data_IF_438783793638
#
_entry.id   IF_438783793638
#
_cell.length_a   1.000
_cell.length_b   1.000
_cell.length_c   1.000
_cell.angle_alpha   90.00
_cell.angle_beta   90.00
_cell.angle_gamma   90.00
#
_symmetry.space_group_name_H-M   'P 1'
#
loop_
_entity.id
_entity.type
_entity.pdbx_description
1 polymer ?
#
# COMPACT_ATOMS: atom_id res chain seq x y z
N UNK A 1 2.65 3.46 9.69
CA UNK A 1 4.06 2.63 10.46
C UNK A 1 2.64 2.17 11.32
N UNK A 2 3.36 1.01 11.84
CA UNK A 2 2.93 0.45 13.39
C UNK A 2 3.62 1.51 14.00
N UNK A 3 3.01 1.37 15.51
CA UNK A 3 3.89 1.71 16.64
C UNK A 3 5.07 1.24 16.89
N UNK A 4 6.10 1.69 17.07
CA UNK A 4 7.32 1.46 17.57
C UNK A 4 7.08 0.48 18.61
N UNK A 5 6.62 0.14 19.96
CA UNK A 5 5.91 -0.92 20.58
C UNK A 5 5.41 -1.81 19.99
N UNK A 6 4.86 -2.02 18.99
CA UNK A 6 4.45 -3.04 18.11
C UNK A 6 5.23 -3.53 17.41
N UNK A 7 6.50 -2.86 16.75
CA UNK A 7 7.59 -3.23 16.04
C UNK A 7 8.76 -4.03 17.10
N UNK A 8 8.97 -3.14 18.53
CA UNK A 8 9.49 -4.00 19.45
C UNK A 8 9.05 -5.93 19.75
N UNK A 9 7.60 -5.42 20.02
CA UNK A 9 6.86 -6.88 20.34
C UNK A 9 6.84 -7.64 19.30
N UNK A 10 6.84 -7.46 17.86
CA UNK A 10 7.49 -8.33 16.88
C UNK A 10 8.61 -8.93 16.87
N UNK A 11 9.55 -8.20 17.02
CA UNK A 11 10.82 -8.19 17.10
C UNK A 11 11.24 -9.36 18.20
N UNK A 12 10.89 -9.07 18.84
CA UNK A 12 11.15 -10.00 20.28
C UNK A 12 10.34 -11.51 19.40
N UNK A 13 9.00 -11.28 19.10
CA UNK A 13 8.48 -12.95 18.88
C UNK A 13 9.58 -13.47 17.67
N UNK A 14 10.05 -12.46 16.93
CA UNK A 14 10.82 -13.52 15.72
C UNK A 14 12.18 -13.50 15.76
N UNK A 15 12.53 -13.51 17.29
CA UNK A 15 13.69 -13.57 18.09
C UNK A 15 15.17 -12.63 17.21
N UNK A 16 14.52 -11.67 16.78
CA UNK A 16 15.55 -10.55 16.50
C UNK A 16 16.20 -9.69 17.61
N UNK A 17 17.17 -9.13 16.87
CA UNK A 17 18.13 -8.07 18.03
C UNK A 17 17.33 -7.15 18.56
N UNK A 18 16.07 -6.49 19.76
CA UNK A 18 15.49 -5.64 19.58
C UNK A 18 16.64 -4.43 20.26
N UNK A 19 17.37 -4.03 20.59
CA UNK A 19 18.39 -3.31 20.57
C UNK A 19 18.98 -2.83 18.76
N UNK A 20 18.98 -3.35 18.17
CA UNK A 20 19.51 -3.29 16.76
C UNK A 20 18.24 -3.00 15.89
N UNK A 21 17.56 -3.63 15.90
CA UNK A 21 16.22 -3.34 15.34
C UNK A 21 15.47 -1.85 15.77
N UNK A 22 15.69 -1.27 17.06
CA UNK A 22 15.05 0.27 17.58
C UNK A 22 16.56 0.84 17.00
N UNK A 23 17.29 0.86 16.70
CA UNK A 23 18.41 1.31 15.86
C UNK A 23 18.00 1.97 14.09
N UNK A 24 17.54 0.50 13.93
CA UNK A 24 17.25 0.56 12.62
C UNK A 24 15.93 1.60 12.05
N UNK A 25 14.97 0.96 13.31
CA UNK A 25 13.29 1.74 13.25
C UNK A 25 14.40 4.01 13.42
N UNK A 26 14.68 4.23 14.11
CA UNK A 26 15.23 5.43 14.58
C UNK A 26 15.53 6.23 13.30
N UNK A 27 16.36 5.50 12.65
CA UNK A 27 17.22 5.50 11.29
C UNK A 27 16.12 5.57 10.27
N UNK A 28 15.62 4.76 10.00
CA UNK A 28 14.23 4.00 9.08
C UNK A 28 13.34 5.70 8.83
N UNK A 29 12.61 5.94 10.22
CA UNK A 29 11.58 6.69 10.46
C UNK A 29 11.52 8.12 11.06
N UNK A 30 12.59 8.59 11.99
CA UNK A 30 12.97 9.85 12.81
C UNK A 30 14.18 10.67 12.16
N UNK A 31 15.46 9.84 11.58
CA UNK A 31 16.43 10.30 11.28
C UNK A 31 17.27 9.38 10.52
N UNK A 32 16.69 9.77 9.00
CA UNK A 32 17.72 8.98 8.33
C UNK A 32 19.13 9.68 7.73
N UNK A 33 19.73 8.43 6.90
CA UNK A 33 21.59 9.20 7.09
C UNK A 33 21.21 9.77 5.91
N UNK A 34 22.33 10.64 6.01
CA UNK A 34 23.06 11.95 4.86
C UNK A 34 22.79 10.97 3.81
N UNK A 35 22.14 11.77 2.73
CA UNK A 35 22.12 11.09 1.06
C UNK A 35 24.10 10.77 0.84
N UNK A 36 25.25 11.69 1.36
CA UNK A 36 26.28 11.41 0.59
C UNK A 36 26.73 10.11 1.53
N UNK A 37 26.09 9.83 2.45
CA UNK A 37 26.61 8.29 3.56
C UNK A 37 26.48 7.08 2.68
N UNK A 38 24.98 6.95 1.83
CA UNK A 38 24.10 6.34 1.12
C UNK A 38 24.55 6.41 -0.19
N UNK A 39 24.65 7.19 -1.01
CA UNK A 39 25.05 7.11 -2.34
C UNK A 39 26.24 8.16 -2.41
N UNK A 40 26.96 7.39 -2.91
CA UNK A 40 28.45 7.66 -3.11
C UNK A 40 27.91 8.23 -4.49
N UNK A 41 28.46 9.61 -4.25
CA UNK A 41 29.08 10.46 -5.49
C UNK A 41 28.10 11.28 -5.59
N UNK A 42 26.46 11.59 -4.34
CA UNK A 42 25.98 13.04 -4.16
C UNK A 42 26.66 13.77 -3.34
N UNK A 43 27.16 14.85 -3.42
CA UNK A 43 27.65 15.77 -2.43
C UNK A 43 26.53 17.06 -1.66
N UNK A 44 25.47 16.42 -1.28
CA UNK A 44 24.17 16.83 -0.58
C UNK A 44 24.66 16.64 0.90
N UNK A 45 24.79 17.70 1.57
CA UNK A 45 23.99 17.65 3.00
C UNK A 45 22.92 17.38 3.29
N UNK A 46 22.22 17.05 2.95
CA UNK A 46 20.86 17.07 3.21
C UNK A 46 20.57 15.33 3.45
N UNK A 47 19.35 14.49 4.52
CA UNK A 47 19.11 13.72 4.53
C UNK A 47 18.25 13.19 3.74
N UNK A 48 18.93 11.78 3.44
CA UNK A 48 17.20 11.07 3.48
C UNK A 48 16.05 10.95 3.43
N UNK A 49 14.80 10.76 3.14
CA UNK A 49 13.64 11.11 3.18
C UNK A 49 13.21 10.00 3.84
N UNK A 50 12.17 10.03 4.92
CA UNK A 50 11.75 8.87 5.68
C UNK A 50 11.47 7.62 5.03
N UNK A 51 11.51 6.59 5.62
CA UNK A 51 11.12 5.43 4.84
C UNK A 51 11.94 5.04 3.32
N UNK A 52 13.25 5.76 3.22
CA UNK A 52 14.03 5.46 2.26
C UNK A 52 14.71 3.94 2.06
N UNK A 53 14.58 3.28 0.80
CA UNK A 53 15.14 1.87 0.76
C UNK A 53 13.39 1.12 1.15
N UNK A 54 12.44 1.44 1.27
CA UNK A 54 11.08 0.56 1.67
C UNK A 54 11.17 0.16 -0.34
N UNK A 55 11.06 1.10 -0.91
CA UNK A 55 10.74 0.92 -2.37
C UNK A 55 12.04 -0.20 -3.22
N UNK A 56 11.47 -0.82 -4.23
CA UNK A 56 12.62 -1.93 -4.42
C UNK A 56 14.09 -1.51 -5.36
N UNK A 57 14.04 -0.60 -5.60
CA UNK A 57 15.12 0.47 -6.29
C UNK A 57 16.12 0.94 -5.28
N UNK A 58 15.40 1.83 -4.49
CA UNK A 58 16.25 2.17 -3.08
C UNK A 58 16.90 1.00 -1.89
N UNK A 59 16.32 -0.14 -1.81
CA UNK A 59 16.36 -0.97 -1.48
C UNK A 59 17.73 -1.03 -1.09
N UNK A 60 18.47 -1.49 -2.34
CA UNK A 60 19.77 -2.27 -2.19
C UNK A 60 20.81 -1.07 -1.97
N UNK A 61 20.81 -0.31 -1.48
CA UNK A 61 21.38 1.03 -1.33
C UNK A 61 21.32 0.91 0.36
N UNK A 62 20.11 1.19 0.96
CA UNK A 62 19.89 1.27 2.21
C UNK A 62 20.18 -0.31 2.71
N UNK A 63 20.13 -1.20 2.67
CA UNK A 63 20.73 -2.50 2.62
C UNK A 63 21.90 -2.31 2.71
N UNK A 64 22.67 -1.92 1.88
CA UNK A 64 24.40 -2.21 1.70
C UNK A 64 24.91 -0.73 2.85
N UNK A 65 24.21 0.52 3.10
CA UNK A 65 24.63 1.01 4.31
C UNK A 65 24.33 0.60 5.75
N UNK A 66 23.03 -0.14 5.94
CA UNK A 66 22.76 -0.45 7.35
C UNK A 66 23.56 -1.78 7.45
N UNK A 67 23.95 -2.71 6.29
CA UNK A 67 25.20 -3.90 6.58
C UNK A 67 25.96 -3.43 7.17
N UNK A 68 26.54 -2.05 6.64
CA UNK A 68 28.24 -1.65 6.95
C UNK A 68 28.01 -1.28 8.13
N UNK A 69 26.97 -0.64 8.89
CA UNK A 69 26.81 -0.34 10.16
C UNK A 69 26.31 -1.30 11.45
N UNK A 70 25.79 -1.78 10.38
CA UNK A 70 25.25 -3.23 11.91
C UNK A 70 25.35 -4.32 11.56
N UNK A 71 26.23 -5.08 10.48
CA UNK A 71 25.97 -6.11 9.95
C UNK A 71 24.70 -6.96 9.64
N UNK A 72 24.96 -8.14 9.92
CA UNK A 72 23.34 -8.93 9.14
C UNK A 72 22.15 -8.79 9.97
N UNK A 73 22.75 -8.59 11.41
CA UNK A 73 21.16 -8.07 12.13
C UNK A 73 20.68 -7.00 12.49
N UNK A 74 21.16 -5.81 11.52
CA UNK A 74 20.82 -4.26 11.01
C UNK A 74 20.09 -5.05 9.36
N UNK A 75 20.91 -5.21 8.43
CA UNK A 75 19.58 -5.93 7.63
C UNK A 75 18.48 -7.02 7.88
N UNK A 76 18.86 -7.71 8.98
CA UNK A 76 17.12 -8.32 9.38
C UNK A 76 16.66 -7.77 9.70
N UNK A 77 16.80 -6.98 10.93
CA UNK A 77 15.85 -5.57 11.59
C UNK A 77 15.30 -4.74 10.41
N UNK A 78 16.02 -4.08 9.67
CA UNK A 78 15.86 -3.49 8.14
C UNK A 78 14.33 -4.09 7.48
N UNK A 79 15.09 -5.40 7.12
CA UNK A 79 13.74 -6.38 6.29
C UNK A 79 12.17 -6.48 6.74
N UNK A 80 12.57 -6.79 8.33
CA UNK A 80 11.64 -6.96 9.29
C UNK A 80 10.99 -6.08 9.74
N UNK A 81 11.12 -4.56 9.38
CA UNK A 81 10.63 -3.45 9.38
C UNK A 81 10.31 -3.05 8.37
N UNK A 82 10.48 -3.13 7.21
CA UNK A 82 9.77 -2.70 6.06
C UNK A 82 8.25 -3.83 5.77
N UNK A 83 8.51 -5.28 6.09
CA UNK A 83 7.54 -6.14 6.34
C UNK A 83 6.33 -5.90 7.05
N UNK A 84 7.04 -5.49 8.09
CA UNK A 84 5.79 -5.08 9.20
C UNK A 84 5.15 -3.83 8.68
N UNK A 85 5.64 -2.45 8.10
CA UNK A 85 4.97 -1.89 7.28
C UNK A 85 3.88 -1.84 6.38
N UNK A 86 4.88 -3.31 5.34
CA UNK A 86 4.12 -3.14 4.37
C UNK A 86 2.30 -4.21 5.17
N UNK A 87 2.73 -5.02 6.30
CA UNK A 87 1.52 -5.67 6.72
C UNK A 87 0.44 -5.10 6.97
N UNK A 88 1.19 -3.60 7.75
CA UNK A 88 -0.54 -2.88 8.20
C UNK A 88 -0.68 -1.85 7.17
N UNK A 89 -0.14 -1.83 5.85
CA UNK A 89 -0.62 -1.17 4.78
C UNK A 89 -1.63 -2.42 4.17
N UNK A 90 -0.87 -3.68 3.68
CA UNK A 90 -2.39 -4.13 3.52
C UNK A 90 -3.48 -4.61 4.62
N UNK A 91 -3.30 -4.82 5.77
CA UNK A 91 -4.42 -4.52 6.83
C UNK A 91 -5.43 -3.52 6.51
N UNK A 92 -4.75 -2.63 6.47
CA UNK A 92 -5.60 -1.23 6.66
C UNK A 92 -5.92 -0.88 4.86
N UNK A 93 -5.63 -1.97 4.32
CA UNK A 93 -6.25 -1.83 2.34
C UNK A 93 -7.54 -2.98 2.67
N UNK A 94 -7.49 -3.87 4.06
CA UNK A 94 -8.50 -4.35 3.90
C UNK A 94 -8.38 -6.13 3.44
N UNK A 95 -7.57 -6.28 3.02
CA UNK A 95 -6.60 -7.48 2.43
C UNK A 95 -6.86 -8.88 3.43
N UNK A 96 -7.32 -10.23 3.08
CA UNK A 96 -6.91 -10.94 4.19
C UNK A 96 -5.69 -11.44 4.16
N UNK A 97 -5.63 -12.43 5.15
CA UNK A 97 -4.38 -13.27 5.43
C UNK A 97 -3.52 -13.71 4.29
N UNK A 98 -4.12 -14.69 3.70
CA UNK A 98 -3.64 -15.20 2.11
C UNK A 98 -2.91 -14.34 1.65
N UNK A 99 -3.43 -12.93 0.89
CA UNK A 99 -3.18 -11.87 -0.07
C UNK A 99 -2.23 -10.88 0.88
N UNK A 100 -1.76 -10.99 2.61
CA UNK A 100 -0.92 -10.32 3.19
C UNK A 100 0.36 -11.25 2.78
N UNK A 101 -0.20 -12.43 2.85
CA UNK A 101 1.71 -13.53 2.81
C UNK A 101 1.82 -13.40 1.39
N UNK A 102 1.11 -13.34 0.34
CA UNK A 102 1.45 -12.75 -0.85
C UNK A 102 2.25 -11.99 -1.32
N UNK A 103 1.89 -10.65 -0.66
CA UNK A 103 2.51 -9.27 -0.83
C UNK A 103 3.84 -9.44 0.25
N UNK A 104 3.93 -10.46 1.64
CA UNK A 104 5.24 -9.93 1.74
C UNK A 104 6.07 -10.70 0.85
N UNK A 105 5.74 -11.94 0.46
CA UNK A 105 6.19 -13.08 -0.40
C UNK A 105 7.17 -12.27 -1.36
N UNK A 106 5.95 -11.17 -2.47
CA UNK A 106 6.39 -10.73 -3.29
C UNK A 106 7.37 -9.31 -3.12
N UNK A 107 7.04 -8.64 -1.68
CA UNK A 107 7.71 -7.69 -1.78
C UNK A 107 8.88 -7.95 -1.32
N UNK A 108 9.88 -9.46 -0.73
CA UNK A 108 10.85 -9.96 -0.34
C UNK A 108 11.70 -10.13 -1.45
N UNK A 109 10.64 -11.11 -2.29
CA UNK A 109 11.17 -11.57 -3.20
C UNK A 109 11.76 -10.28 -4.50
N UNK A 110 11.08 -8.83 -4.44
CA UNK A 110 11.24 -7.88 -5.57
C UNK A 110 12.92 -7.31 -4.67
N UNK A 111 12.81 -7.36 -3.50
CA UNK A 111 14.14 -6.73 -2.85
C UNK A 111 15.71 -8.02 -2.81
N UNK A 112 15.39 -9.13 -3.23
CA UNK A 112 16.10 -10.26 -3.65
C UNK A 112 16.98 -9.89 -4.75
N UNK A 113 15.95 -10.03 -6.00
CA UNK A 113 16.05 -9.60 -7.38
C UNK A 113 16.27 -8.02 -7.38
N UNK A 114 16.18 -7.13 -6.89
CA UNK A 114 16.81 -5.78 -6.98
C UNK A 114 18.06 -5.51 -6.37
N UNK A 115 18.47 -6.49 -5.55
CA UNK A 115 20.18 -6.83 -4.47
C UNK A 115 20.76 -7.35 -5.59
N UNK A 116 20.24 -8.22 -6.09
CA UNK A 116 21.34 -8.89 -7.16
C UNK A 116 21.38 -8.25 -8.42
N UNK A 117 20.72 -7.36 -8.80
CA UNK A 117 21.05 -6.24 -9.84
C UNK A 117 21.70 -5.44 -9.94
N UNK A 118 21.81 -4.89 -8.80
CA UNK A 118 22.61 -3.92 -8.26
C UNK A 118 23.84 -3.96 -7.29
N UNK A 119 24.33 -6.01 -7.65
CA UNK A 119 25.33 -6.65 -7.09
C UNK A 119 25.43 -5.84 -5.34
N UNK A 120 24.79 -5.92 -5.00
CA UNK A 120 24.70 -5.27 -3.33
C UNK A 120 25.11 -6.67 -2.18
N UNK A 121 25.37 -7.97 -3.09
CA UNK A 121 25.96 -9.05 -2.56
C UNK A 121 27.16 -9.27 -2.54
N UNK A 122 27.75 -8.68 -3.39
CA UNK A 122 29.26 -8.25 -3.18
C UNK A 122 30.09 -7.69 -1.87
N UNK A 123 29.03 -6.83 -1.29
CA UNK A 123 29.19 -6.31 0.26
C UNK A 123 28.36 -7.04 1.19
N UNK A 124 27.51 -7.80 1.18
CA UNK A 124 27.17 -8.50 1.93
C UNK A 124 27.41 -10.33 2.13
N UNK A 125 27.68 -10.58 0.77
CA UNK A 125 27.92 -12.08 0.64
C UNK A 125 26.67 -13.03 0.61
N UNK A 126 26.34 -12.98 1.68
CA UNK A 126 25.05 -14.37 1.99
C UNK A 126 23.76 -13.36 2.09
N UNK A 127 23.49 -12.16 1.55
CA UNK A 127 22.46 -10.89 1.67
C UNK A 127 21.21 -12.01 0.69
N UNK A 128 21.11 -12.95 0.25
CA UNK A 128 19.63 -13.62 -0.25
C UNK A 128 19.61 -14.79 0.57
N UNK A 129 20.12 -15.47 1.31
CA UNK A 129 19.82 -16.54 2.46
C UNK A 129 19.08 -15.43 3.49
N UNK A 130 19.77 -14.56 4.09
CA UNK A 130 19.62 -13.54 4.74
C UNK A 130 18.08 -13.20 4.89
N UNK A 131 17.53 -12.16 3.80
CA UNK A 131 16.64 -12.01 3.45
C UNK A 131 15.10 -12.69 3.49
N UNK A 132 15.92 -14.47 2.56
CA UNK A 132 14.82 -15.49 2.89
C UNK A 132 14.72 -15.88 4.40
N UNK A 133 15.67 -16.00 5.08
CA UNK A 133 15.77 -16.22 6.56
C UNK A 133 14.25 -14.97 7.53
N UNK A 134 14.71 -14.18 7.23
CA UNK A 134 13.93 -13.36 7.76
C UNK A 134 12.39 -13.43 7.23
N UNK A 135 11.92 -13.92 5.80
CA UNK A 135 10.85 -13.97 5.21
C UNK A 135 10.19 -15.15 6.18
N UNK A 136 11.16 -16.82 6.23
CA UNK A 136 11.44 -17.71 6.97
C UNK A 136 10.21 -17.72 8.39
N UNK A 137 11.11 -16.52 8.98
CA UNK A 137 10.99 -16.34 10.40
C UNK A 137 9.72 -15.58 10.72
N UNK A 138 9.06 -14.74 9.59
CA UNK A 138 7.74 -14.16 9.76
C UNK A 138 6.71 -15.08 9.08
N UNK A 139 7.02 -16.06 8.82
CA UNK A 139 5.91 -16.93 8.07
C UNK A 139 5.88 -17.86 9.00
N UNK A 140 6.82 -18.46 9.54
CA UNK A 140 6.07 -19.17 10.89
C UNK A 140 5.81 -18.60 11.93
N UNK A 141 5.43 -17.71 12.17
CA UNK A 141 4.98 -16.86 12.91
C UNK A 141 3.92 -15.79 12.59
N UNK A 142 3.26 -15.94 11.35
CA UNK A 142 2.43 -15.13 10.58
C UNK A 142 1.50 -14.73 11.10
N UNK A 143 0.51 -15.92 12.11
CA UNK A 143 -0.65 -15.35 12.65
C UNK A 143 -0.65 -14.65 13.69
N UNK A 144 0.93 -14.50 14.59
CA UNK A 144 1.15 -13.91 15.25
C UNK A 144 1.57 -12.59 14.81
N UNK A 145 2.12 -12.28 13.95
CA UNK A 145 2.60 -10.99 13.36
C UNK A 145 1.48 -10.00 12.54
N UNK A 146 0.01 -10.58 12.20
CA UNK A 146 -0.52 -9.84 11.70
C UNK A 146 -1.63 -10.09 12.78
N UNK A 147 -1.87 -10.92 13.76
CA UNK A 147 -2.35 -10.27 14.59
C UNK A 147 -2.50 -9.20 15.54
N UNK A 148 -0.80 -9.35 16.07
CA UNK A 148 -0.38 -7.55 16.80
C UNK A 148 -0.90 -6.74 15.65
N UNK A 149 -0.33 -6.42 14.46
CA UNK A 149 -0.38 -5.69 13.79
C UNK A 149 -1.89 -5.03 13.78
N UNK A 150 -2.82 -6.22 13.02
CA UNK A 150 -4.59 -5.99 12.77
C UNK A 150 -5.22 -5.47 14.38
N UNK A 151 -4.53 -5.76 15.46
CA UNK A 151 -4.93 -4.82 16.82
C UNK A 151 -4.76 -3.39 16.50
N UNK A 152 -3.54 -3.36 16.29
CA UNK A 152 -3.27 -1.84 15.75
C UNK A 152 -3.80 -1.12 14.92
N UNK A 153 -4.04 -1.43 13.48
CA UNK A 153 -5.32 -0.95 12.80
C UNK A 153 -6.09 -0.59 13.23
N UNK A 154 -6.50 -1.66 13.99
CA UNK A 154 -7.81 -1.61 14.74
C UNK A 154 -8.26 -0.38 15.51
N UNK A 155 -6.87 0.30 16.45
CA UNK A 155 -7.07 1.44 16.87
C UNK A 155 -7.00 2.76 16.25
N UNK A 156 -6.77 2.44 14.49
CA UNK A 156 -5.94 3.15 13.87
C UNK A 156 -7.80 3.92 12.96
N UNK A 157 -8.17 2.86 12.72
CA UNK A 157 -8.83 2.98 11.63
C UNK A 157 -9.97 2.41 12.12
N UNK A 158 -11.38 2.65 11.61
CA UNK A 158 -12.79 2.29 11.69
C UNK A 158 -12.41 1.33 10.69
N UNK A 159 -13.63 0.16 11.10
CA UNK A 159 -14.27 -0.38 9.64
C UNK A 159 -14.80 0.35 8.41
N UNK A 160 -15.37 1.30 8.55
CA UNK A 160 -15.91 2.12 7.43
C UNK A 160 -14.28 2.65 6.39
N UNK A 161 -13.14 3.11 7.48
CA UNK A 161 -11.75 3.42 7.05
C UNK A 161 -11.26 2.48 5.75
N UNK A 162 -11.66 1.05 6.93
CA UNK A 162 -10.60 -0.24 6.26
C UNK A 162 -12.00 -0.61 4.75
N UNK A 163 -13.25 -0.24 4.55
CA UNK A 163 -13.35 -0.59 3.17
C UNK A 163 -13.70 0.49 2.40
N UNK A 164 -13.55 2.00 2.67
CA UNK A 164 -12.95 3.11 1.76
C UNK A 164 -11.49 2.68 1.26
N UNK A 165 -10.56 2.32 2.25
CA UNK A 165 -9.30 1.91 1.60
C UNK A 165 -8.89 0.98 0.80
N UNK A 166 -9.98 0.01 0.73
CA UNK A 166 -10.08 -1.42 0.16
C UNK A 166 -10.23 -0.76 -1.27
N UNK A 167 -11.44 0.06 -1.19
CA UNK A 167 -12.35 0.47 -2.29
C UNK A 167 -11.32 1.41 -3.16
N UNK A 168 -9.91 1.83 -3.15
CA UNK A 168 -9.29 2.62 -3.67
C UNK A 168 -9.22 2.60 -5.20
N UNK A 169 -8.93 1.00 -5.37
CA UNK A 169 -8.74 0.18 -6.84
C UNK A 169 -10.11 0.76 -8.27
N UNK A 170 -11.19 0.44 -7.52
CA UNK A 170 -12.05 0.52 -7.95
C UNK A 170 -12.52 1.97 -7.83
N UNK A 171 -12.33 3.17 -7.10
CA UNK A 171 -12.30 4.16 -6.86
C UNK A 171 -11.64 4.84 -8.50
N UNK A 172 -10.14 4.33 -8.18
CA UNK A 172 -8.96 5.37 -9.67
C UNK A 172 -10.03 5.14 -10.80
N UNK A 173 -10.25 3.45 -10.94
CA UNK A 173 -10.59 2.82 -11.91
C UNK A 173 -11.80 3.93 -12.08
N UNK A 174 -12.95 4.56 -11.90
CA UNK A 174 -14.05 5.18 -11.62
C UNK A 174 -13.78 6.11 -12.37
N UNK A 175 -12.85 6.80 -11.30
CA UNK A 175 -12.18 8.68 -11.91
C UNK A 175 -11.70 8.74 -13.34
N UNK A 176 -10.84 7.89 -13.61
CA UNK A 176 -9.96 7.13 -14.77
C UNK A 176 -11.41 7.38 -15.84
N UNK A 177 -12.27 6.56 -15.85
CA UNK A 177 -13.64 6.52 -16.91
C UNK A 177 -14.10 7.38 -16.80
N UNK A 178 -14.33 8.14 -15.63
CA UNK A 178 -15.12 9.42 -16.09
C UNK A 178 -14.70 10.24 -16.57
N UNK A 179 -13.28 10.51 -16.29
CA UNK A 179 -12.68 11.83 -17.23
C UNK A 179 -12.82 11.24 -18.43
N UNK A 180 -12.44 10.30 -18.88
CA UNK A 180 -12.07 9.81 -20.15
C UNK A 180 -13.56 9.81 -20.72
N UNK A 181 -14.47 9.22 -20.55
CA UNK A 181 -15.97 9.69 -20.78
C UNK A 181 -16.17 11.20 -21.62
N UNK A 182 -15.36 12.29 -20.48
CA UNK A 182 -15.65 13.59 -20.75
C UNK A 182 -14.73 14.23 -21.22
N UNK A 183 -13.71 13.63 -22.27
CA UNK A 183 -12.99 13.58 -22.91
C UNK A 183 -11.24 13.79 -23.01
N UNK A 184 -11.16 13.96 -21.19
CA UNK A 184 -9.58 13.98 -21.19
C UNK A 184 -8.95 12.90 -21.47
N UNK A 185 -8.65 12.14 -22.54
CA UNK A 185 -8.29 11.05 -22.71
C UNK A 185 -6.58 11.69 -22.77
N UNK A 186 -5.83 10.18 -22.75
CA UNK A 186 -4.12 10.14 -22.82
C UNK A 186 -4.12 9.75 -24.01
N UNK A 187 -2.80 9.56 -24.46
CA UNK A 187 -2.57 8.78 -25.91
C UNK A 187 -2.69 7.57 -26.08
N UNK A 188 -2.39 6.90 -24.83
CA UNK A 188 -2.88 5.34 -25.40
C UNK A 188 -3.74 4.89 -24.32
N UNK A 189 -4.56 3.27 -24.85
CA UNK A 189 -5.32 2.70 -24.09
C UNK A 189 -6.00 3.20 -22.91
N UNK A 190 -6.10 2.75 -21.79
CA UNK A 190 -7.16 3.33 -20.90
C UNK A 190 -6.11 4.34 -20.18
N UNK A 191 -5.77 5.48 -20.33
CA UNK A 191 -5.02 6.57 -19.68
C UNK A 191 -5.63 7.75 -19.69
N UNK A 192 -5.75 8.87 -18.41
CA UNK A 192 -5.43 9.63 -18.86
C UNK A 192 -4.73 10.76 -19.03
N UNK A 193 -4.74 12.31 -19.40
CA UNK A 193 -3.74 13.18 -20.26
C UNK A 193 -2.62 13.59 -18.99
N UNK A 194 -1.39 13.50 -19.22
CA UNK A 194 -1.02 13.64 -17.53
C UNK A 194 -1.06 14.99 -16.97
N UNK A 195 -1.18 15.91 -17.94
CA UNK A 195 -1.65 17.25 -17.52
C UNK A 195 -2.60 17.08 -16.77
N UNK A 196 -3.80 16.75 -16.97
CA UNK A 196 -5.60 15.94 -16.03
C UNK A 196 -5.07 15.21 -14.75
N UNK A 197 -4.21 14.31 -15.11
CA UNK A 197 -3.69 13.36 -14.03
C UNK A 197 -2.79 14.38 -12.43
N UNK A 198 -1.62 15.07 -13.28
CA UNK A 198 -1.13 15.94 -12.17
C UNK A 198 -1.77 16.99 -11.32
N UNK A 199 -2.56 17.54 -12.47
CA UNK A 199 -3.81 18.79 -11.87
C UNK A 199 -4.98 18.42 -11.25
N UNK A 200 -5.39 17.29 -11.31
CA UNK A 200 -6.57 16.93 -10.80
C UNK A 200 -6.97 15.59 -10.08
N UNK A 201 -6.01 14.67 -10.72
CA UNK A 201 -6.72 13.33 -10.30
C UNK A 201 -6.45 12.99 -8.50
N UNK A 202 -5.38 13.56 -8.27
CA UNK A 202 -5.15 13.84 -6.79
C UNK A 202 -6.53 13.83 -5.83
N UNK A 203 -6.90 15.54 -6.94
CA UNK A 203 -7.93 16.26 -5.71
C UNK A 203 -8.84 15.28 -5.92
N UNK A 204 -9.54 14.49 -6.61
CA UNK A 204 -10.62 14.29 -7.16
C UNK A 204 -10.80 12.44 -6.12
N UNK A 205 -9.26 12.06 -6.28
CA UNK A 205 -9.56 10.90 -5.83
C UNK A 205 -9.47 11.07 -4.00
N UNK A 206 -8.75 11.98 -3.52
CA UNK A 206 -8.84 12.26 -2.02
C UNK A 206 -10.17 12.95 -1.76
N UNK A 207 -11.21 13.48 -2.48
CA UNK A 207 -11.97 14.01 -2.26
C UNK A 207 -13.62 13.01 -2.13
N UNK A 208 -13.21 12.21 -3.64
CA UNK A 208 -14.29 11.17 -3.67
C UNK A 208 -14.27 10.06 -2.19
N UNK A 209 -12.97 9.63 -1.65
CA UNK A 209 -12.43 8.97 -0.52
C UNK A 209 -13.13 9.72 0.79
N UNK A 210 -13.12 10.73 1.07
CA UNK A 210 -13.82 11.53 1.78
C UNK A 210 -15.69 11.33 1.56
N UNK A 211 -16.25 11.98 0.35
CA UNK A 211 -17.76 11.64 0.21
C UNK A 211 -18.05 9.99 0.42
N UNK A 212 -17.40 9.28 -0.18
CA UNK A 212 -17.37 7.79 0.21
C UNK A 212 -17.35 7.85 1.68
N UNK A 213 -16.54 8.00 2.44
CA UNK A 213 -16.49 7.60 4.13
C UNK A 213 -17.56 8.02 4.61
N UNK A 214 -18.72 9.27 4.27
CA UNK A 214 -19.67 10.15 4.49
C UNK A 214 -20.35 9.21 4.65
N UNK A 215 -21.39 9.37 3.51
CA UNK A 215 -22.13 8.12 2.82
C UNK A 215 -22.35 6.61 3.22
N UNK A 216 -20.98 6.31 3.56
CA UNK A 216 -20.71 4.68 3.81
C UNK A 216 -21.48 4.52 5.19
N UNK A 217 -20.58 5.75 6.28
CA UNK A 217 -21.34 6.03 7.10
C UNK A 217 -22.93 6.03 7.22
N UNK A 218 -23.39 7.12 6.73
CA UNK A 218 -25.15 7.57 6.82
C UNK A 218 -25.66 6.08 6.16
N UNK A 219 -24.98 5.08 5.18
CA UNK A 219 -25.78 3.77 5.02
C UNK A 219 -25.94 2.95 5.53
N UNK A 220 -24.79 2.77 6.49
CA UNK A 220 -24.85 1.96 7.80
C UNK A 220 -25.47 2.09 8.84
N UNK A 221 -25.72 4.00 9.56
CA UNK A 221 -26.74 4.21 10.23
C UNK A 221 -28.15 3.97 9.71
N UNK A 222 -28.34 3.88 8.55
CA UNK A 222 -29.89 4.09 7.85
C UNK A 222 -29.75 2.16 7.71
N UNK A 223 -29.11 1.44 8.05
CA UNK A 223 -29.46 0.07 7.80
C UNK A 223 -29.44 -0.47 5.95
N UNK A 224 -29.12 0.69 5.13
CA UNK A 224 -29.35 0.24 3.60
C UNK A 224 -28.00 -0.77 3.21
N UNK A 225 -26.76 -0.80 4.45
CA UNK A 225 -25.18 -1.57 4.02
C UNK A 225 -25.60 -2.07 5.39
N UNK A 226 -25.28 -3.42 5.89
CA UNK A 226 -25.79 -3.94 7.02
C UNK A 226 -24.44 -4.62 7.19
N UNK A 227 -23.30 -5.33 6.16
CA UNK A 227 -22.50 -6.14 6.68
C UNK A 227 -21.26 -5.08 6.24
N UNK A 228 -20.16 -4.59 6.56
CA UNK A 228 -18.97 -4.57 6.46
C UNK A 228 -17.55 -5.42 6.37
N UNK A 229 -17.85 -6.37 6.73
CA UNK A 229 -16.96 -7.24 6.71
C UNK A 229 -17.27 -7.79 5.38
N UNK A 230 -19.12 -8.18 4.70
CA UNK A 230 -18.85 -8.66 3.92
C UNK A 230 -18.78 -8.26 2.31
N UNK A 231 -18.56 -6.61 2.50
CA UNK A 231 -17.91 -5.61 1.97
C UNK A 231 -16.56 -5.48 1.30
N UNK A 232 -15.86 -5.98 2.78
CA UNK A 232 -14.54 -6.36 2.46
C UNK A 232 -14.25 -7.74 2.17
N UNK A 233 -14.84 -8.45 2.14
CA UNK A 233 -15.07 -9.53 1.66
C UNK A 233 -14.86 -10.09 -0.05
N UNK A 234 -15.80 -9.08 -0.36
CA UNK A 234 -16.69 -8.70 -1.80
C UNK A 234 -15.19 -8.02 -2.08
N UNK A 235 -14.81 -7.18 -1.72
CA UNK A 235 -13.48 -6.40 -2.25
C UNK A 235 -12.65 -7.44 -2.71
N UNK A 236 -11.88 -8.23 -1.64
CA UNK A 236 -10.81 -9.45 -1.78
C UNK A 236 -11.29 -10.13 -2.81
N UNK A 237 -12.31 -10.60 -3.05
CA UNK A 237 -12.48 -11.23 -4.13
C UNK A 237 -12.85 -10.83 -5.50
N UNK A 238 -13.04 -9.48 -5.54
CA UNK A 238 -12.65 -8.81 -6.84
C UNK A 238 -11.38 -8.26 -7.30
N UNK A 239 -10.44 -8.55 -6.01
CA UNK A 239 -8.56 -8.17 -6.20
C UNK A 239 -8.29 -9.41 -6.57
N UNK A 240 -8.51 -10.91 -5.48
CA UNK A 240 -8.23 -11.96 -6.16
C UNK A 240 -8.39 -12.38 -7.38
N UNK A 241 -9.34 -12.38 -7.98
CA UNK A 241 -10.36 -12.57 -9.49
C UNK A 241 -9.21 -11.88 -10.71
N UNK A 242 -8.24 -10.82 -10.14
CA UNK A 242 -7.68 -10.00 -10.80
C UNK A 242 -6.14 -10.30 -11.11
N UNK A 243 -6.04 -10.53 -9.64
CA UNK A 243 -4.11 -11.08 -9.85
C UNK A 243 -4.21 -12.57 -10.46
N UNK A 244 -5.33 -13.22 -10.41
CA UNK A 244 -4.92 -14.71 -11.27
C UNK A 244 -5.01 -14.36 -12.44
N UNK A 245 -5.40 -13.32 -13.15
CA UNK A 245 -5.21 -13.28 -14.69
C UNK A 245 -3.73 -12.24 -15.05
N UNK A 246 -3.29 -13.35 -15.72
CA UNK A 246 -2.02 -12.74 -16.57
C UNK A 246 -1.69 -11.40 -17.12
N UNK A 247 -2.98 -11.03 -18.12
CA UNK A 247 -3.43 -9.85 -18.86
C UNK A 247 -4.76 -9.20 -18.14
N UNK A 248 -4.67 -8.16 -17.70
CA UNK A 248 -6.65 -7.61 -17.26
C UNK A 248 -6.64 -6.77 -17.88
N UNK A 249 -8.04 -6.60 -19.30
CA UNK A 249 -8.22 -5.72 -20.06
C UNK A 249 -9.26 -4.68 -19.01
N UNK A 250 -9.64 -3.52 -19.14
CA UNK A 250 -10.45 -3.15 -18.62
C UNK A 250 -12.17 -3.55 -18.73
N UNK A 251 -12.28 -4.17 -19.43
CA UNK A 251 -13.65 -4.99 -19.59
C UNK A 251 -13.44 -6.03 -18.80
N UNK A 252 -12.06 -6.40 -18.37
CA UNK A 252 -12.46 -7.85 -17.59
C UNK A 252 -12.48 -7.24 -16.24
N UNK A 253 -11.70 -6.60 -15.82
CA UNK A 253 -12.22 -5.56 -15.07
C UNK A 253 -13.48 -5.37 -14.13
N UNK A 254 -14.31 -4.43 -15.05
CA UNK A 254 -15.89 -4.03 -15.13
C UNK A 254 -16.21 -5.52 -14.84
N UNK A 255 -16.23 -6.36 -15.77
CA UNK A 255 -16.92 -7.65 -15.92
C UNK A 255 -16.92 -8.40 -14.18
N UNK A 256 -16.02 -8.40 -13.90
CA UNK A 256 -15.29 -8.80 -12.41
C UNK A 256 -15.70 -8.25 -11.26
N UNK A 257 -15.84 -7.00 -11.14
CA UNK A 257 -16.84 -5.76 -10.72
C UNK A 257 -18.01 -6.30 -10.36
N UNK A 258 -18.73 -6.07 -11.67
CA UNK A 258 -19.96 -6.37 -12.07
C UNK A 258 -20.80 -7.66 -11.60
N UNK A 259 -20.30 -8.64 -11.58
CA UNK A 259 -20.18 -9.78 -11.26
C UNK A 259 -20.30 -10.46 -9.84
N UNK A 260 -19.36 -9.18 -9.00
CA UNK A 260 -19.55 -9.72 -7.45
C UNK A 260 -20.31 -9.09 -6.88
N UNK A 261 -20.86 -7.77 -7.90
CA UNK A 261 -22.21 -7.10 -7.29
C UNK A 261 -23.53 -7.87 -7.45
N UNK A 262 -23.83 -9.01 -8.36
CA UNK A 262 -24.58 -9.81 -8.59
C UNK A 262 -24.88 -10.23 -7.49
N UNK A 263 -23.63 -10.87 -7.17
CA UNK A 263 -23.23 -11.73 -6.36
C UNK A 263 -23.67 -11.57 -4.59
N UNK A 264 -23.63 -10.16 -3.93
CA UNK A 264 -23.95 -9.69 -3.40
C UNK A 264 -24.33 -8.29 -3.03
N UNK A 265 -25.47 -7.71 -2.31
CA UNK A 265 -26.60 -6.74 -2.91
C UNK A 265 -25.75 -5.65 -2.14
N UNK A 266 -25.22 -5.89 -0.29
CA UNK A 266 -24.59 -4.68 0.05
C UNK A 266 -22.84 -4.09 -1.02
N UNK A 267 -22.63 -4.96 -1.71
CA UNK A 267 -21.62 -4.44 -2.49
C UNK A 267 -21.96 -4.33 -4.12
N UNK A 268 -23.25 -3.97 -4.33
CA UNK A 268 -23.80 -3.41 -5.44
C UNK A 268 -24.46 -1.75 -4.70
N UNK A 269 -24.98 -1.98 -3.72
CA UNK A 269 -24.86 -0.81 -3.05
C UNK A 269 -23.58 0.26 -2.96
N UNK A 270 -22.50 -0.17 -2.51
CA UNK A 270 -21.30 0.34 -2.13
C UNK A 270 -20.75 1.12 -3.42
N UNK A 271 -20.99 0.00 -4.79
CA UNK A 271 -20.31 0.56 -6.42
C UNK A 271 -21.72 1.65 -6.44
N UNK A 272 -23.10 1.46 -6.42
CA UNK A 272 -23.84 2.74 -6.37
C UNK A 272 -23.22 4.29 -5.69
N UNK A 273 -22.92 3.73 -4.87
CA UNK A 273 -21.96 5.19 -3.79
C UNK A 273 -20.83 5.58 -4.35
N UNK A 274 -20.19 4.29 -4.57
CA UNK A 274 -18.48 4.81 -5.74
C UNK A 274 -19.05 5.50 -6.58
N UNK A 275 -19.88 5.21 -7.31
CA UNK A 275 -20.15 6.22 -8.66
C UNK A 275 -20.92 7.21 -8.42
N UNK A 276 -21.80 7.72 -7.59
CA UNK A 276 -22.29 9.05 -7.20
C UNK A 276 -21.26 10.19 -6.64
N UNK A 277 -20.11 9.34 -5.49
CA UNK A 277 -19.39 10.10 -5.42
C UNK A 277 -17.97 10.69 -6.37
N UNK A 278 -17.45 9.64 -6.72
CA UNK A 278 -16.56 9.99 -8.23
C UNK A 278 -17.66 11.01 -8.99
N UNK A 279 -18.64 10.68 -9.26
CA UNK A 279 -19.26 11.97 -10.09
C UNK A 279 -19.02 13.30 -9.69
N UNK A 280 -19.70 13.16 -8.34
CA UNK A 280 -19.98 14.48 -7.70
C UNK A 280 -18.30 15.00 -7.60
N UNK A 281 -17.47 14.32 -7.52
CA UNK A 281 -15.69 14.52 -6.83
C UNK A 281 -15.15 15.49 -8.06
N UNK A 282 -15.72 14.80 -9.46
CA UNK A 282 -15.43 15.02 -10.72
C UNK A 282 -15.75 16.39 -11.25
N UNK A 283 -17.30 16.63 -10.79
CA UNK A 283 -18.02 17.73 -11.57
C UNK A 283 -17.14 18.75 -10.55
N UNK A 284 -17.76 18.62 -9.09
CA UNK A 284 -17.00 19.97 -8.88
C UNK A 284 -15.82 20.30 -8.70
N UNK A 285 -14.52 19.21 -8.96
CA UNK A 285 -13.08 19.65 -9.05
C UNK A 285 -13.18 20.09 -10.50
N UNK A 286 -13.68 19.99 -11.82
CA UNK A 286 -13.23 20.61 -12.87
C UNK A 286 -13.76 21.91 -12.89
N UNK A 287 -15.01 22.11 -12.14
CA UNK A 287 -16.20 23.24 -11.92
C UNK A 287 -15.70 24.35 -11.20
N UNK A 288 -15.46 23.85 -10.19
CA UNK A 288 -13.88 24.99 -9.35
C UNK A 288 -12.54 25.44 -9.97
N UNK A 289 -12.51 25.15 -11.08
CA UNK A 289 -11.03 25.13 -11.18
C UNK A 289 -11.15 26.29 -13.17
N UNK A 290 -12.38 26.41 -13.39
CA UNK A 290 -12.85 26.89 -13.94
C UNK A 290 -13.91 28.53 -13.62
N UNK A 291 -13.63 28.55 -12.31
CA UNK A 291 -14.33 29.80 -11.68
C UNK A 291 -12.40 30.33 -11.24
N UNK A 292 -11.55 29.99 -11.02
CA UNK A 292 -10.18 30.62 -10.97
C UNK A 292 -10.14 30.98 -12.32
N UNK A 293 -9.98 32.12 -12.71
CA UNK A 293 -9.63 32.76 -14.29
C UNK A 293 -7.98 32.75 -13.85
N UNK A 294 -7.20 33.09 -15.02
CA UNK A 294 -5.85 33.26 -14.62
C UNK A 294 -5.23 34.55 -14.34
#
# INVERSE_FOLDING_TARGET
MPSLPTHLQVYEVLGLNASVCREVDELVDVEPPPISEVLPGESSGERLWRNFGYRKGEFPLMCTYVYRRFGPDGVRCLVAHFILDHIENAVGRGFDDEMVLNEIRALVSSYIEECGYARCWGVIGEGEPLLRGVLGLVEGRFNTVVGSIRGEVGLKYTAIDVVVNASSDIISFAIKADLIARGYRGRSGFSVSREVYERYFGRIYTKAKLLLRQRLYEALVNQVIRDTQGLINSLNSVKKRVAERERVTVGDYYAIIKDEGYRSEDFRKLLELIDQCVKEAVSSTIQGVAGEGP
#
